data_IF_882053516893
#
_entry.id   IF_882053516893
#
_cell.length_a   1.000
_cell.length_b   1.000
_cell.length_c   1.000
_cell.angle_alpha   90.00
_cell.angle_beta   90.00
_cell.angle_gamma   90.00
#
_symmetry.space_group_name_H-M   'P 1'
#
loop_
_entity.id
_entity.type
_entity.pdbx_description
1 polymer ?
#
# COMPACT_ATOMS: atom_id res chain seq x y z
N UNK A 1 -16.66 23.76 0.12
CA UNK A 1 -16.30 25.38 0.35
C UNK A 1 -16.07 26.08 -0.83
N UNK A 2 -15.61 27.02 -0.72
CA UNK A 2 -14.91 27.91 -2.08
C UNK A 2 -13.51 28.09 -1.71
N UNK A 3 -12.28 27.90 -2.38
CA UNK A 3 -11.52 28.44 -2.42
C UNK A 3 -10.77 30.07 -2.20
N UNK A 4 -10.25 30.38 -0.83
CA UNK A 4 -10.02 31.54 -0.88
C UNK A 4 -8.74 31.77 -1.39
N UNK A 5 -8.14 32.02 -2.01
CA UNK A 5 -6.85 32.08 -2.91
C UNK A 5 -5.67 33.27 -1.92
N UNK A 6 -6.25 34.09 -1.71
CA UNK A 6 -5.48 35.47 -1.27
C UNK A 6 -5.52 35.04 -0.22
N UNK A 7 -6.14 34.10 0.71
CA UNK A 7 -5.59 33.54 2.43
C UNK A 7 -4.96 32.61 2.24
N UNK A 8 -4.88 31.56 1.50
CA UNK A 8 -3.93 30.00 1.15
C UNK A 8 -2.64 30.93 1.25
N UNK A 9 -2.75 31.73 0.02
CA UNK A 9 -1.25 32.26 -0.21
C UNK A 9 -0.53 32.56 0.91
N UNK A 10 -1.10 33.80 1.72
CA UNK A 10 -0.40 34.42 2.82
C UNK A 10 -0.46 33.40 4.15
N UNK A 11 -1.09 32.56 4.43
CA UNK A 11 -1.43 31.49 5.08
C UNK A 11 -0.01 30.42 4.83
N UNK A 12 0.26 30.10 3.30
CA UNK A 12 1.33 29.19 3.17
C UNK A 12 2.61 30.38 3.51
N UNK A 13 3.08 30.88 2.79
CA UNK A 13 4.21 31.85 2.78
C UNK A 13 4.13 32.36 3.98
N UNK A 14 3.49 32.22 5.15
CA UNK A 14 3.70 32.74 6.58
C UNK A 14 4.48 31.79 7.25
N UNK A 15 4.72 30.31 6.94
CA UNK A 15 4.93 29.44 7.58
C UNK A 15 6.91 28.70 7.51
N UNK A 16 6.69 29.72 6.26
CA UNK A 16 8.46 29.73 6.12
C UNK A 16 9.42 28.82 5.93
N UNK A 17 8.86 27.51 5.16
CA UNK A 17 9.08 26.57 5.20
C UNK A 17 10.25 26.05 4.23
N UNK A 18 11.48 25.35 4.19
CA UNK A 18 12.67 25.55 3.70
C UNK A 18 12.15 25.29 1.99
N UNK A 19 13.19 25.73 1.44
CA UNK A 19 13.27 25.40 -0.03
C UNK A 19 13.04 23.87 -0.34
N UNK A 20 14.33 22.97 -0.01
CA UNK A 20 13.96 21.82 0.10
C UNK A 20 12.15 20.90 0.42
N UNK A 21 11.65 21.20 1.29
CA UNK A 21 10.79 20.77 1.74
C UNK A 21 9.39 21.50 0.89
N UNK A 22 9.70 22.46 0.36
CA UNK A 22 8.83 23.14 -0.56
C UNK A 22 8.96 22.30 -2.00
N UNK A 23 10.45 21.74 -2.59
CA UNK A 23 9.71 20.87 -3.43
C UNK A 23 9.28 19.44 -3.11
N UNK A 24 9.33 19.07 -2.25
CA UNK A 24 8.64 17.93 -1.91
C UNK A 24 7.30 18.00 -1.46
N UNK A 25 6.66 19.33 -1.13
CA UNK A 25 4.94 19.36 -1.14
C UNK A 25 4.80 19.79 -2.66
N UNK A 26 5.39 20.25 -3.12
CA UNK A 26 5.02 20.63 -4.67
C UNK A 26 4.78 19.12 -5.64
N UNK A 27 5.75 18.42 -5.27
CA UNK A 27 5.60 17.38 -6.11
C UNK A 27 4.89 16.28 -5.56
N UNK A 28 4.52 16.47 -4.06
CA UNK A 28 3.36 15.34 -3.70
C UNK A 28 2.02 16.01 -4.25
N UNK A 29 1.70 17.62 -3.91
CA UNK A 29 0.39 18.10 -4.50
C UNK A 29 0.31 18.09 -5.97
N UNK A 30 1.17 18.32 -6.82
CA UNK A 30 1.26 17.67 -8.22
C UNK A 30 1.28 18.90 -9.10
N UNK A 31 2.30 19.89 -8.12
CA UNK A 31 2.15 21.40 -8.60
C UNK A 31 3.68 22.03 -9.48
N UNK A 32 3.39 22.52 -10.32
CA UNK A 32 4.66 23.05 -11.27
C UNK A 32 5.60 23.83 -11.03
N UNK A 33 4.88 24.62 -9.94
CA UNK A 33 5.58 26.01 -9.97
C UNK A 33 6.74 25.90 -9.58
N UNK A 34 7.37 26.92 -9.54
CA UNK A 34 9.32 26.92 -9.20
C UNK A 34 9.11 28.12 -8.46
N UNK A 35 9.73 27.83 -7.35
CA UNK A 35 9.92 28.51 -6.37
C UNK A 35 9.10 28.52 -5.16
N UNK A 36 8.36 29.77 -4.32
CA UNK A 36 7.44 29.58 -3.26
C UNK A 36 6.29 29.00 -3.38
N UNK A 37 5.36 28.68 -2.26
CA UNK A 37 4.10 28.19 -2.46
C UNK A 37 2.80 29.49 -2.62
N UNK A 38 2.73 29.78 -4.13
CA UNK A 38 1.91 30.56 -4.94
C UNK A 38 0.42 30.15 -5.03
N UNK A 39 -0.16 30.92 -5.98
CA UNK A 39 -1.64 30.63 -6.11
C UNK A 39 -2.09 28.98 -6.82
N UNK A 40 -0.98 28.71 -7.73
CA UNK A 40 -0.87 27.20 -8.32
C UNK A 40 -0.59 25.98 -7.27
N UNK A 41 0.06 26.36 -6.50
CA UNK A 41 0.23 25.43 -5.51
C UNK A 41 -0.64 25.30 -4.59
N UNK A 42 -1.60 26.49 -4.34
CA UNK A 42 -2.28 26.78 -2.96
C UNK A 42 -3.73 25.79 -3.68
N UNK A 43 -3.80 26.20 -5.04
CA UNK A 43 -4.81 25.38 -6.23
C UNK A 43 -4.30 23.64 -5.83
N UNK A 44 -3.31 23.63 -6.11
CA UNK A 44 -3.23 21.62 -5.69
C UNK A 44 -3.08 21.22 -4.35
N UNK A 45 -2.35 22.35 -3.80
CA UNK A 45 -2.79 21.86 -2.08
C UNK A 45 -4.66 21.61 -1.83
N UNK A 46 -5.40 22.55 -2.32
CA UNK A 46 -6.83 22.45 -2.22
C UNK A 46 -7.43 20.91 -2.84
N UNK A 47 -7.00 20.95 -3.86
CA UNK A 47 -7.10 19.51 -4.72
C UNK A 47 -6.67 18.27 -3.65
N UNK A 48 -5.51 18.46 -3.85
CA UNK A 48 -4.93 17.60 -2.73
C UNK A 48 -5.46 16.97 -1.83
N UNK A 49 -5.88 18.30 -0.56
CA UNK A 49 -6.54 17.86 0.40
C UNK A 49 -8.08 17.32 0.47
N UNK A 50 -8.58 17.62 -0.56
CA UNK A 50 -9.98 17.04 -0.79
C UNK A 50 -10.25 15.15 -1.45
N UNK A 51 -8.85 14.97 -1.79
CA UNK A 51 -8.29 13.90 -2.17
C UNK A 51 -7.70 12.85 -1.31
N UNK A 52 -6.84 13.69 -0.32
CA UNK A 52 -6.54 13.00 0.96
C UNK A 52 -7.28 12.19 1.71
N UNK A 53 -8.85 12.25 1.63
CA UNK A 53 -10.08 11.83 2.03
C UNK A 53 -9.69 11.38 4.12
N UNK A 54 -8.69 12.32 4.65
CA UNK A 54 -9.40 12.72 6.05
C UNK A 54 -9.51 13.36 6.54
N UNK A 55 -10.66 12.95 7.34
CA UNK A 55 -11.52 13.96 8.10
C UNK A 55 -10.91 15.72 8.58
N UNK A 56 -9.97 15.02 9.08
CA UNK A 56 -9.24 15.77 9.76
C UNK A 56 -8.56 17.25 8.95
N UNK A 57 -8.63 16.98 7.53
CA UNK A 57 -8.28 17.76 6.79
C UNK A 57 -9.20 19.10 6.10
N UNK A 58 -9.14 20.07 6.50
CA UNK A 58 -10.03 21.15 5.85
C UNK A 58 -9.16 21.30 4.03
N UNK A 59 -10.06 21.80 3.17
CA UNK A 59 -10.03 21.36 1.89
C UNK A 59 -9.97 22.97 1.71
N UNK A 60 -8.63 23.65 1.91
CA UNK A 60 -9.20 25.18 2.11
C UNK A 60 -7.69 25.95 1.40
N UNK A 61 -6.49 24.77 0.58
CA UNK A 61 -5.62 25.34 0.54
C UNK A 61 -4.28 25.79 1.17
N UNK A 62 -4.29 25.41 2.38
CA UNK A 62 -3.94 26.02 3.33
C UNK A 62 -2.71 24.90 4.04
N UNK A 63 -1.32 24.76 3.83
CA UNK A 63 -0.73 23.68 4.22
C UNK A 63 -0.57 24.07 5.73
N UNK A 64 -1.28 23.55 5.95
CA UNK A 64 -1.05 23.61 8.00
C UNK A 64 -0.36 22.48 7.99
N UNK A 65 -0.30 22.17 9.94
CA UNK A 65 0.16 21.08 10.62
C UNK A 65 -0.47 19.87 10.38
N UNK A 66 -1.74 19.55 10.06
CA UNK A 66 -2.42 18.76 9.44
C UNK A 66 -1.82 18.61 8.24
N UNK A 67 -2.46 19.19 7.41
CA UNK A 67 -1.55 18.80 5.87
C UNK A 67 -0.29 18.72 5.90
N UNK A 68 0.78 19.38 6.86
CA UNK A 68 2.02 18.29 7.14
C UNK A 68 2.11 16.92 7.45
N UNK A 69 0.98 16.83 8.68
CA UNK A 69 1.29 15.23 9.05
C UNK A 69 0.74 14.08 7.76
N UNK A 70 0.21 14.47 7.12
CA UNK A 70 -0.73 13.91 6.36
C UNK A 70 0.57 13.55 5.07
N UNK A 71 1.01 14.57 4.62
CA UNK A 71 2.57 14.11 4.04
C UNK A 71 3.60 13.51 4.71
N UNK A 72 4.11 13.94 5.45
CA UNK A 72 4.93 13.29 6.48
C UNK A 72 4.30 11.38 6.30
N UNK A 73 3.64 11.01 6.11
CA UNK A 73 2.67 9.86 6.26
C UNK A 73 2.73 9.27 5.09
N UNK A 74 1.97 9.56 3.93
CA UNK A 74 2.30 9.89 2.60
C UNK A 74 3.57 9.44 2.28
N UNK A 75 4.63 10.07 2.50
CA UNK A 75 6.00 9.73 2.40
C UNK A 75 6.93 8.45 2.99
N UNK A 76 6.28 8.67 4.05
CA UNK A 76 6.64 7.27 5.24
C UNK A 76 6.42 6.26 4.64
N UNK A 77 4.83 6.12 3.63
CA UNK A 77 3.74 4.98 3.21
C UNK A 77 4.84 4.76 1.75
N UNK A 78 5.31 5.65 1.34
CA UNK A 78 6.15 5.79 -0.08
C UNK A 78 7.45 5.03 0.36
N UNK A 79 8.43 4.96 1.30
CA UNK A 79 9.49 4.86 1.85
C UNK A 79 10.49 5.44 1.68
N UNK A 80 10.27 6.92 1.65
CA UNK A 80 10.96 8.43 1.09
C UNK A 80 11.19 8.77 2.71
N UNK A 81 12.08 7.95 3.44
CA UNK A 81 11.75 8.43 5.13
C UNK A 81 12.98 9.71 5.59
N UNK A 82 13.59 9.98 4.58
CA UNK A 82 14.66 11.01 4.46
C UNK A 82 13.78 12.24 4.72
N UNK A 83 12.59 12.58 3.67
CA UNK A 83 11.79 13.36 3.09
C UNK A 83 10.74 13.71 4.06
N UNK A 84 10.37 12.35 4.88
CA UNK A 84 9.32 12.56 5.84
C UNK A 84 10.15 13.04 7.44
N UNK A 85 11.55 12.74 7.63
CA UNK A 85 12.50 13.13 8.85
C UNK A 85 12.74 14.97 8.11
N UNK A 86 12.98 15.30 6.97
CA UNK A 86 12.64 16.62 6.24
C UNK A 86 11.50 17.50 6.93
N UNK A 87 10.43 17.02 6.47
CA UNK A 87 9.09 17.66 6.96
C UNK A 87 8.65 17.82 8.35
N UNK A 88 9.14 16.59 9.48
CA UNK A 88 9.05 16.64 10.20
C UNK A 88 9.65 17.73 11.19
N UNK A 89 10.45 18.63 10.49
CA UNK A 89 11.40 19.70 11.16
C UNK A 89 10.61 21.10 11.23
N UNK A 90 9.07 20.79 10.89
CA UNK A 90 8.36 21.74 11.10
C UNK A 90 6.98 21.47 11.69
N UNK A 91 6.42 22.63 12.70
CA UNK A 91 5.21 22.33 13.36
C UNK A 91 4.32 20.88 12.55
N UNK A 92 3.84 19.90 12.89
CA UNK A 92 2.74 18.98 12.46
C UNK A 92 2.16 18.39 13.48
N UNK A 93 0.56 18.31 12.76
CA UNK A 93 0.12 16.62 14.20
C UNK A 93 0.48 15.63 13.56
N UNK A 94 0.86 14.79 14.13
CA UNK A 94 1.04 13.69 14.55
C UNK A 94 -0.24 12.46 13.66
N UNK A 95 -0.68 11.96 12.93
CA UNK A 95 -1.88 11.14 12.64
C UNK A 95 -1.45 9.77 13.86
N UNK A 96 -1.29 10.09 14.88
CA UNK A 96 -1.41 8.50 15.54
C UNK A 96 -2.31 7.61 15.10
N UNK A 97 -1.52 6.36 15.27
CA UNK A 97 -2.09 5.07 14.42
C UNK A 97 -3.18 4.66 15.31
N UNK A 98 -3.13 5.26 16.06
CA UNK A 98 -4.27 4.84 17.12
C UNK A 98 -5.54 5.46 17.63
N UNK A 99 -6.38 6.97 16.70
CA UNK A 99 -7.47 7.24 17.06
C UNK A 99 -8.34 6.71 16.01
N UNK A 100 -9.03 5.75 15.27
CA UNK A 100 -10.72 5.86 14.70
C UNK A 100 -10.94 5.21 16.15
N UNK A 101 -11.57 6.18 16.95
CA UNK A 101 -13.01 5.71 18.14
C UNK A 101 -14.28 6.16 16.87
N UNK A 102 -13.81 6.98 16.19
CA UNK A 102 -14.96 7.77 15.37
C UNK A 102 -15.70 6.99 14.67
N UNK A 103 -15.17 5.92 14.35
CA UNK A 103 -16.03 4.47 13.20
C UNK A 103 -15.81 3.16 14.29
N UNK A 104 -15.60 3.65 15.39
CA UNK A 104 -15.45 1.88 15.83
C UNK A 104 -14.51 0.81 15.51
N UNK A 105 -13.53 1.13 14.95
CA UNK A 105 -12.51 0.05 14.61
C UNK A 105 -11.44 0.50 16.00
N UNK A 106 -11.65 -0.83 16.80
CA UNK A 106 -10.40 -0.98 17.71
C UNK A 106 -8.94 -1.69 17.36
N UNK A 107 -8.79 -1.93 16.11
CA UNK A 107 -7.61 -1.91 15.26
C UNK A 107 -7.20 -2.77 14.03
N UNK A 108 -6.75 -2.16 13.60
CA UNK A 108 -6.67 -2.39 12.10
C UNK A 108 -4.63 -2.48 11.88
N UNK A 109 -4.45 -3.69 11.66
CA UNK A 109 -2.80 -4.42 11.73
C UNK A 109 -2.64 -5.14 10.62
N UNK A 110 -1.71 -4.95 9.72
CA UNK A 110 -0.81 -6.01 8.63
C UNK A 110 0.42 -6.50 9.59
N UNK A 111 0.07 -7.57 9.94
CA UNK A 111 1.54 -8.42 10.48
C UNK A 111 2.67 -9.55 9.17
N UNK A 112 3.75 -8.92 9.22
CA UNK A 112 4.31 -9.75 8.18
C UNK A 112 4.49 -10.80 8.92
N UNK A 113 3.67 -12.37 8.40
CA UNK A 113 3.94 -13.76 9.20
C UNK A 113 4.84 -14.34 8.07
N UNK A 114 5.45 -14.31 6.59
CA UNK A 114 6.39 -14.90 6.42
C UNK A 114 7.10 -13.31 5.40
N UNK A 115 8.68 -13.28 5.32
CA UNK A 115 9.50 -12.56 4.43
C UNK A 115 8.97 -13.34 3.37
N UNK A 116 9.63 -12.45 1.87
CA UNK A 116 9.86 -13.19 1.06
C UNK A 116 10.48 -14.36 0.65
N UNK A 117 10.95 -15.47 0.90
CA UNK A 117 11.32 -16.18 0.31
C UNK A 117 11.44 -17.55 -0.75
N UNK A 118 12.66 -17.66 -1.12
CA UNK A 118 12.56 -18.78 -2.57
C UNK A 118 12.33 -20.11 -1.97
N UNK A 119 11.56 -20.99 -2.53
CA UNK A 119 10.81 -22.51 -1.98
C UNK A 119 11.25 -23.20 -3.61
N UNK A 120 11.80 -24.28 -3.40
CA UNK A 120 11.38 -25.50 -4.38
C UNK A 120 9.96 -25.58 -4.31
N UNK A 121 9.67 -25.34 -6.03
CA UNK A 121 7.93 -26.43 -6.63
C UNK A 121 8.24 -27.16 -7.03
N UNK A 122 8.72 -28.59 -7.13
CA UNK A 122 8.62 -29.53 -8.10
C UNK A 122 10.10 -29.38 -8.43
N UNK A 123 9.89 -29.54 -9.80
CA UNK A 123 11.07 -29.49 -10.55
C UNK A 123 11.40 -27.68 -10.61
N UNK A 124 10.14 -26.72 -10.34
CA UNK A 124 10.66 -25.33 -10.82
C UNK A 124 10.99 -24.75 -9.13
N UNK A 125 10.41 -23.13 -9.31
CA UNK A 125 10.57 -22.23 -8.40
C UNK A 125 9.56 -21.86 -7.94
N UNK A 126 9.15 -21.27 -6.71
CA UNK A 126 8.41 -20.23 -6.27
C UNK A 126 9.08 -19.35 -5.02
N UNK A 127 8.32 -17.60 -5.12
CA UNK A 127 9.06 -16.71 -4.93
C UNK A 127 7.73 -16.04 -3.79
N UNK A 128 7.99 -16.50 -2.75
CA UNK A 128 6.76 -15.97 -2.07
C UNK A 128 6.74 -15.42 -0.89
N UNK A 129 5.63 -13.97 -0.10
CA UNK A 129 6.19 -13.78 1.01
C UNK A 129 4.86 -14.35 1.61
N UNK A 130 4.18 -13.89 3.32
CA UNK A 130 3.42 -14.02 4.06
C UNK A 130 2.76 -13.14 4.29
N UNK A 131 1.44 -12.24 4.56
CA UNK A 131 1.20 -11.30 5.98
C UNK A 131 -0.20 -11.96 6.06
N UNK A 132 -0.40 -11.46 7.19
CA UNK A 132 -1.68 -11.42 8.10
C UNK A 132 -2.39 -9.85 8.27
N UNK A 133 -3.85 -9.57 7.40
CA UNK A 133 -4.30 -8.66 8.28
C UNK A 133 -5.31 -8.84 9.35
N UNK A 134 -5.50 -7.70 10.63
CA UNK A 134 -6.29 -7.85 11.74
C UNK A 134 -6.72 -6.69 11.47
N UNK A 135 -8.76 -7.05 11.63
CA UNK A 135 -9.35 -5.85 11.78
C UNK A 135 -9.92 -5.98 13.49
N UNK A 136 -10.09 -5.23 14.44
CA UNK A 136 -11.50 -5.69 15.38
C UNK A 136 -12.13 -4.43 15.24
N UNK A 137 -13.47 -4.62 15.57
CA UNK A 137 -14.22 -3.61 15.41
C UNK A 137 -15.02 -3.13 17.29
N UNK A 138 -15.19 -2.09 17.90
CA UNK A 138 -16.17 -1.98 18.81
C UNK A 138 -17.14 -2.79 19.44
N UNK A 139 -17.57 -3.22 20.37
CA UNK A 139 -19.12 -3.70 19.96
C UNK A 139 -20.37 -3.37 20.17
N UNK A 140 -19.78 -1.59 20.47
CA UNK A 140 -21.60 -0.95 19.61
C UNK A 140 -21.59 -0.70 18.47
N UNK A 141 -20.73 -1.05 17.64
CA UNK A 141 -20.78 -0.76 16.21
C UNK A 141 -21.69 -2.33 15.28
N UNK A 142 -22.11 -2.19 14.54
CA UNK A 142 -22.59 -3.15 13.45
C UNK A 142 -21.51 -3.27 12.69
N UNK A 143 -20.73 -4.61 12.55
CA UNK A 143 -19.44 -4.54 11.90
C UNK A 143 -19.90 -5.14 10.98
N UNK A 144 -21.33 -5.49 10.12
CA UNK A 144 -22.05 -5.60 8.90
C UNK A 144 -21.91 -5.18 8.22
N UNK A 145 -22.17 -3.70 8.16
CA UNK A 145 -21.50 -2.28 7.52
C UNK A 145 -20.61 -1.88 7.05
N UNK A 146 -19.29 -2.96 7.20
CA UNK A 146 -17.68 -2.44 6.96
C UNK A 146 -17.73 -3.53 5.69
N UNK A 147 -16.96 -3.31 5.22
CA UNK A 147 -16.11 -3.94 4.29
C UNK A 147 -14.18 -3.79 3.77
N UNK A 148 -13.58 -4.86 4.02
CA UNK A 148 -11.88 -4.72 3.84
C UNK A 148 -12.07 -4.93 2.64
N UNK A 149 -11.30 -3.89 1.93
CA UNK A 149 -11.01 -3.51 0.39
C UNK A 149 -9.09 -3.83 0.22
N UNK A 150 -8.59 -4.55 -0.10
CA UNK A 150 -7.10 -4.55 -0.40
C UNK A 150 -6.31 -4.41 -1.63
N UNK A 151 -5.49 -3.08 -1.84
CA UNK A 151 -5.36 -3.02 -3.18
C UNK A 151 -3.78 -3.22 -2.85
N UNK A 152 -2.68 -3.01 -4.42
CA UNK A 152 -1.84 -3.53 -4.44
C UNK A 152 -0.82 -3.05 -5.73
N UNK A 153 0.27 -2.71 -5.44
CA UNK A 153 1.12 -2.00 -6.64
C UNK A 153 2.36 -2.73 -6.53
N UNK A 154 3.65 -2.57 -7.19
CA UNK A 154 4.49 -2.99 -7.10
C UNK A 154 5.42 -3.19 -8.08
N UNK A 155 6.27 -3.98 -8.21
CA UNK A 155 7.56 -4.68 -9.67
C UNK A 155 7.50 -5.88 -8.72
N UNK A 156 8.44 -6.71 -10.18
CA UNK A 156 8.27 -8.09 -10.22
C UNK A 156 9.17 -8.02 -11.16
N UNK A 157 11.15 -8.81 -11.43
CA UNK A 157 11.55 -8.99 -12.31
C UNK A 157 12.34 -10.34 -12.03
N UNK A 158 13.09 -10.63 -13.04
CA UNK A 158 14.21 -12.28 -13.24
C UNK A 158 15.13 -11.72 -14.16
N UNK A 159 16.25 -12.12 -13.32
CA UNK A 159 17.20 -12.12 -14.07
C UNK A 159 18.31 -12.84 -14.16
N UNK A 160 18.63 -13.57 -15.59
CA UNK A 160 19.98 -15.11 -15.33
C UNK A 160 20.88 -14.58 -15.37
N UNK A 161 22.00 -15.16 -14.63
CA UNK A 161 23.72 -15.12 -14.14
C UNK A 161 23.89 -16.35 -13.73
N UNK A 162 24.99 -16.00 -13.45
CA UNK A 162 26.18 -17.43 -13.14
C UNK A 162 26.91 -16.27 -11.87
N UNK A 163 27.37 -18.14 -10.78
CA UNK A 163 28.31 -17.57 -9.34
C UNK A 163 29.67 -17.56 -10.23
N UNK A 164 30.50 -16.54 -9.90
CA UNK A 164 32.00 -16.43 -10.50
C UNK A 164 32.72 -17.57 -9.13
N UNK A 165 32.72 -17.77 -7.94
CA UNK A 165 33.28 -18.37 -7.07
C UNK A 165 32.44 -19.23 -6.33
N UNK A 166 32.88 -19.98 -5.23
CA UNK A 166 32.57 -20.96 -4.29
C UNK A 166 32.83 -20.35 -3.61
N UNK A 167 31.98 -20.75 -1.86
CA UNK A 167 30.54 -20.91 -2.10
C UNK A 167 29.46 -19.74 -2.76
N UNK A 168 28.27 -20.26 -3.52
CA UNK A 168 27.56 -19.40 -3.96
C UNK A 168 27.44 -18.13 -3.34
N UNK A 169 27.01 -16.93 -3.73
CA UNK A 169 26.79 -15.56 -3.13
C UNK A 169 26.21 -14.58 -4.05
N UNK A 170 25.55 -13.45 -3.08
CA UNK A 170 24.95 -12.39 -4.21
C UNK A 170 26.25 -11.60 -4.74
N UNK A 171 27.51 -11.40 -3.74
CA UNK A 171 28.59 -10.89 -3.95
C UNK A 171 29.51 -11.33 -5.00
N UNK A 172 29.42 -12.54 -5.34
CA UNK A 172 30.13 -13.16 -6.56
C UNK A 172 28.85 -13.74 -7.62
N UNK A 173 28.44 -13.26 -7.23
CA UNK A 173 27.12 -13.31 -9.01
C UNK A 173 27.11 -12.32 -9.53
N UNK A 174 27.17 -12.39 -11.21
CA UNK A 174 27.21 -11.98 -12.22
C UNK A 174 25.93 -11.98 -13.06
N UNK A 175 25.33 -11.24 -13.38
CA UNK A 175 24.26 -11.24 -14.88
C UNK A 175 24.89 -11.42 -15.77
N UNK A 176 24.53 -12.19 -16.86
CA UNK A 176 24.76 -13.01 -17.82
C UNK A 176 23.23 -12.36 -18.96
N UNK A 177 22.41 -12.32 -18.47
CA UNK A 177 21.63 -11.36 -19.58
C UNK A 177 20.53 -10.14 -19.09
N UNK A 178 19.93 -9.67 -19.85
CA UNK A 178 19.17 -8.70 -19.55
C UNK A 178 17.93 -9.08 -18.84
N UNK A 179 17.41 -8.32 -17.52
CA UNK A 179 16.40 -8.01 -17.07
C UNK A 179 14.99 -8.41 -17.64
N UNK A 180 14.13 -9.10 -16.82
CA UNK A 180 13.01 -9.33 -17.78
C UNK A 180 12.08 -9.12 -16.74
N UNK A 181 10.69 -8.34 -17.12
CA UNK A 181 9.40 -7.73 -16.24
C UNK A 181 9.11 -9.16 -16.58
N UNK A 182 8.33 -9.25 -14.64
CA UNK A 182 7.54 -10.18 -14.41
C UNK A 182 5.84 -9.51 -13.94
N UNK A 183 6.13 -8.63 -13.96
CA UNK A 183 4.58 -7.69 -13.22
C UNK A 183 3.68 -8.50 -14.04
N UNK A 184 3.73 -8.85 -15.01
CA UNK A 184 2.32 -9.14 -16.00
C UNK A 184 2.15 -10.53 -15.65
N UNK A 185 2.42 -11.32 -14.99
CA UNK A 185 2.78 -12.54 -14.29
C UNK A 185 1.26 -12.83 -13.21
N UNK A 186 1.52 -11.29 -12.20
CA UNK A 186 0.41 -11.55 -11.25
C UNK A 186 -0.89 -10.97 -12.08
N UNK A 187 -1.95 -12.20 -10.71
CA UNK A 187 -3.48 -11.75 -11.51
C UNK A 187 -4.05 -10.64 -10.49
N UNK A 188 -3.62 -9.27 -11.32
CA UNK A 188 -4.01 -8.28 -11.26
C UNK A 188 -4.54 -7.58 -12.27
N UNK A 189 -5.33 -6.51 -12.19
CA UNK A 189 -6.34 -6.44 -13.41
C UNK A 189 -5.01 -5.37 -14.39
N UNK A 190 -4.37 -5.58 -15.48
CA UNK A 190 -3.56 -5.24 -16.10
C UNK A 190 -2.39 -5.38 -15.80
N UNK A 191 -1.81 -6.27 -14.65
CA UNK A 191 -0.91 -6.83 -14.09
C UNK A 191 -0.35 -6.20 -13.22
N UNK A 192 1.00 -6.46 -12.29
CA UNK A 192 1.41 -5.87 -11.14
C UNK A 192 1.61 -4.32 -12.26
N UNK A 193 1.43 -2.84 -11.07
CA UNK A 193 1.81 -1.57 -11.74
C UNK A 193 2.81 -1.14 -10.62
N UNK A 194 3.98 -0.37 -10.71
CA UNK A 194 4.58 0.12 -10.42
C UNK A 194 4.43 1.47 -9.14
N UNK A 195 3.02 2.03 -10.07
CA UNK A 195 2.71 3.56 -10.07
C UNK A 195 1.52 3.37 -9.37
N UNK A 196 0.55 2.72 -9.73
CA UNK A 196 -1.29 2.62 -9.39
C UNK A 196 -1.07 1.45 -8.74
N UNK A 197 -1.96 1.94 -8.13
CA UNK A 197 -2.67 0.70 -6.79
C UNK A 197 -3.81 0.30 -7.29
N UNK A 198 -3.68 -1.34 -7.69
CA UNK A 198 -4.59 -1.92 -8.15
C UNK A 198 -5.48 -2.50 -7.45
N UNK A 199 -7.11 -3.21 -7.32
CA UNK A 199 -7.01 -3.94 -6.40
C UNK A 199 -7.02 -5.38 -6.27
N UNK A 200 -6.70 -5.88 -5.33
CA UNK A 200 -6.12 -7.12 -5.31
C UNK A 200 -7.01 -8.17 -5.47
N UNK A 201 -7.39 -8.94 -6.72
CA UNK A 201 -8.48 -10.21 -6.47
C UNK A 201 -8.75 -10.61 -8.09
N UNK A 202 -9.80 -10.76 -8.63
CA UNK A 202 -9.84 -11.61 -9.45
C UNK A 202 -11.08 -10.47 -10.58
N UNK A 203 -10.53 -11.21 -12.03
CA UNK A 203 -12.14 -10.96 -13.50
C UNK A 203 -11.93 -12.19 -14.11
N UNK A 204 -13.14 -12.10 -14.90
CA UNK A 204 -13.47 -13.15 -15.13
C UNK A 204 -14.45 -12.26 -16.46
N UNK A 205 -14.29 -12.74 -18.15
CA UNK A 205 -15.28 -11.88 -18.91
C UNK A 205 -15.87 -12.99 -19.89
N UNK A 206 -17.06 -13.04 -20.82
CA UNK A 206 -17.79 -14.01 -21.50
C UNK A 206 -18.44 -14.92 -20.91
N UNK A 207 -19.13 -14.67 -19.33
CA UNK A 207 -19.76 -15.50 -18.40
C UNK A 207 -19.62 -15.09 -16.91
N UNK A 208 -18.72 -14.27 -17.05
CA UNK A 208 -18.85 -13.40 -15.64
C UNK A 208 -18.34 -13.75 -14.26
N UNK A 209 -17.34 -14.02 -13.80
CA UNK A 209 -17.08 -13.24 -12.31
C UNK A 209 -15.77 -12.35 -12.21
N UNK A 210 -16.21 -11.41 -11.63
CA UNK A 210 -15.01 -10.05 -10.94
C UNK A 210 -15.16 -9.89 -9.76
N UNK A 211 -14.56 -10.16 -8.63
CA UNK A 211 -14.15 -9.96 -7.93
C UNK A 211 -13.11 -9.51 -7.33
N UNK A 212 -12.51 -8.03 -7.42
CA UNK A 212 -11.48 -7.81 -6.70
C UNK A 212 -11.79 -7.33 -4.81
N UNK A 213 -10.43 -7.43 -3.99
CA UNK A 213 -10.98 -7.46 -2.43
C UNK A 213 -12.40 -8.23 -1.83
N UNK A 214 -13.27 -8.50 -2.56
CA UNK A 214 -14.43 -9.03 -2.15
C UNK A 214 -14.66 -10.48 -1.76
N UNK A 215 -15.00 -10.86 -0.77
CA UNK A 215 -14.67 -12.51 -0.28
C UNK A 215 -16.40 -12.52 -0.33
N UNK A 216 -16.98 -13.77 -0.82
CA UNK A 216 -18.25 -13.80 -0.98
C UNK A 216 -18.13 -15.23 -0.56
N UNK A 217 -17.98 -15.93 -0.33
CA UNK A 217 -17.68 -17.73 -0.48
C UNK A 217 -18.15 -18.01 0.90
N UNK A 218 -19.17 -18.61 1.59
CA UNK A 218 -19.03 -18.99 3.01
C UNK A 218 -18.08 -19.72 3.16
N UNK A 219 -17.71 -19.69 4.54
CA UNK A 219 -16.11 -19.58 5.12
C UNK A 219 -16.73 -21.44 4.67
N UNK A 220 -15.19 -21.59 4.11
CA UNK A 220 -14.62 -23.43 4.47
C UNK A 220 -14.23 -23.43 5.82
N UNK A 221 -14.89 -23.67 6.66
CA UNK A 221 -14.13 -24.30 7.96
C UNK A 221 -13.35 -25.37 7.30
N UNK A 222 -12.00 -25.07 8.15
CA UNK A 222 -11.50 -26.09 8.25
C UNK A 222 -9.67 -26.03 8.20
N UNK A 223 -9.12 -26.76 9.33
CA UNK A 223 -7.66 -27.13 9.67
C UNK A 223 -6.46 -25.98 9.11
N UNK A 224 -5.43 -26.46 9.83
CA UNK A 224 -4.07 -25.70 9.90
C UNK A 224 -3.16 -25.59 8.84
N UNK A 225 -4.23 -26.16 7.30
CA UNK A 225 -3.15 -26.21 6.23
C UNK A 225 -4.27 -25.43 4.60
N UNK A 226 -5.58 -24.77 4.86
CA UNK A 226 -5.59 -23.44 4.15
C UNK A 226 -5.74 -22.47 3.85
N UNK A 227 -5.79 -21.73 3.21
CA UNK A 227 -5.92 -19.81 3.11
C UNK A 227 -6.62 -19.70 4.34
N UNK A 228 -6.24 -18.98 5.44
CA UNK A 228 -7.26 -17.95 5.86
C UNK A 228 -7.81 -16.82 5.39
N UNK A 229 -9.03 -16.95 4.84
CA UNK A 229 -9.44 -15.46 4.25
C UNK A 229 -10.93 -15.32 5.05
N UNK A 230 -10.54 -14.53 6.39
CA UNK A 230 -12.28 -14.42 7.37
C UNK A 230 -13.01 -13.19 7.45
N UNK A 231 -13.47 -12.81 6.11
CA UNK A 231 -14.75 -11.77 6.29
C UNK A 231 -15.80 -12.35 6.67
N UNK A 232 -16.21 -12.09 8.18
CA UNK A 232 -17.45 -12.41 9.14
C UNK A 232 -18.02 -11.55 9.54
N UNK A 233 -18.36 -10.59 8.94
CA UNK A 233 -19.31 -9.72 10.04
C UNK A 233 -21.16 -10.41 10.45
N UNK A 234 -21.52 -11.17 9.87
CA UNK A 234 -22.61 -11.92 9.84
C UNK A 234 -22.96 -12.81 10.76
N UNK A 235 -21.51 -13.40 11.93
CA UNK A 235 -21.29 -14.46 12.84
C UNK A 235 -21.02 -14.60 14.03
N UNK A 236 -21.64 -14.90 14.66
CA UNK A 236 -21.96 -15.21 16.42
C UNK A 236 -20.40 -14.68 16.89
N UNK A 237 -19.37 -14.53 16.72
CA UNK A 237 -18.34 -14.32 16.66
C UNK A 237 -17.59 -13.15 16.30
N UNK A 238 -18.46 -12.30 15.53
CA UNK A 238 -17.92 -11.44 13.91
C UNK A 238 -17.41 -10.24 14.01
N UNK A 239 -16.96 -9.79 15.51
CA UNK A 239 -15.86 -8.04 15.15
C UNK A 239 -14.93 -8.13 15.08
N UNK A 240 -14.56 -9.39 14.61
CA UNK A 240 -12.79 -9.70 14.21
C UNK A 240 -11.97 -10.19 12.74
N UNK A 241 -12.26 -9.38 11.82
CA UNK A 241 -11.53 -9.45 10.91
C UNK A 241 -9.93 -10.52 11.09
N UNK A 242 -9.90 -11.46 9.58
CA UNK A 242 -8.47 -11.94 9.92
C UNK A 242 -8.84 -12.42 8.09
N UNK A 243 -7.60 -11.72 7.23
CA UNK A 243 -6.82 -12.28 5.96
C UNK A 243 -5.54 -12.49 5.61
N UNK A 244 -5.34 -13.77 5.26
CA UNK A 244 -4.25 -14.46 5.16
C UNK A 244 -3.83 -13.97 3.99
N UNK A 245 -3.20 -13.41 3.38
CA UNK A 245 -2.58 -13.13 2.12
C UNK A 245 -0.90 -13.70 2.03
N UNK A 246 -0.62 -14.42 0.54
CA UNK A 246 0.45 -14.63 0.03
C UNK A 246 0.84 -14.73 -0.94
N UNK A 247 1.22 -13.49 -1.74
CA UNK A 247 1.66 -13.10 -3.26
C UNK A 247 2.94 -13.60 -3.42
N UNK A 248 3.04 -13.87 -4.29
CA UNK A 248 4.32 -14.62 -5.09
C UNK A 248 4.42 -14.98 -6.78
N UNK A 249 5.68 -15.17 -6.72
CA UNK A 249 6.11 -15.59 -8.20
C UNK A 249 6.57 -16.86 -8.23
N UNK A 250 5.67 -17.85 -9.59
CA UNK A 250 6.35 -19.12 -9.47
C UNK A 250 6.34 -19.57 -11.01
N UNK A 251 7.14 -20.25 -11.55
CA UNK A 251 7.21 -20.96 -12.16
C UNK A 251 7.61 -22.44 -12.21
N UNK A 252 7.28 -23.05 -13.10
CA UNK A 252 6.90 -24.61 -12.82
C UNK A 252 8.14 -25.60 -13.68
N UNK A 253 9.01 -24.51 -14.40
CA UNK A 253 10.26 -25.29 -15.47
C UNK A 253 11.29 -24.91 -14.53
N UNK A 254 12.47 -25.99 -14.66
CA UNK A 254 13.64 -26.32 -14.37
C UNK A 254 13.74 -25.41 -13.70
N UNK A 255 14.62 -25.73 -12.49
CA UNK A 255 15.11 -24.41 -11.33
C UNK A 255 16.90 -23.80 -11.77
N UNK A 256 16.78 -22.94 -12.59
CA UNK A 256 18.16 -22.24 -13.43
C UNK A 256 18.87 -21.98 -12.12
N UNK A 257 20.56 -22.78 -11.81
CA UNK A 257 21.06 -21.89 -10.58
C UNK A 257 21.26 -20.41 -11.29
N UNK A 258 21.77 -19.30 -10.47
CA UNK A 258 22.43 -17.83 -10.80
C UNK A 258 20.86 -17.30 -11.43
N UNK A 259 20.02 -17.70 -11.38
CA UNK A 259 18.29 -16.73 -11.89
C UNK A 259 18.13 -16.31 -10.41
N UNK A 260 18.31 -14.60 -10.68
CA UNK A 260 17.77 -13.88 -9.77
C UNK A 260 16.76 -13.53 -10.14
N UNK A 261 15.69 -13.17 -8.88
CA UNK A 261 14.23 -13.01 -8.80
C UNK A 261 14.39 -11.60 -7.73
N UNK A 262 13.84 -10.39 -8.14
CA UNK A 262 13.09 -9.30 -7.37
C UNK A 262 11.67 -8.79 -7.22
N UNK A 263 11.39 -9.08 -6.04
CA UNK A 263 10.05 -8.74 -5.78
C UNK A 263 9.98 -7.45 -4.99
N UNK A 264 8.91 -6.27 -5.18
CA UNK A 264 8.62 -5.26 -3.68
C UNK A 264 7.17 -5.19 -4.77
N UNK A 265 6.33 -5.43 -3.30
CA UNK A 265 5.21 -5.10 -3.32
C UNK A 265 4.69 -4.44 -1.85
N UNK A 266 3.98 -2.60 -2.65
CA UNK A 266 3.43 -2.30 -1.52
C UNK A 266 1.63 -2.34 -1.56
N UNK A 267 1.18 -2.82 -0.30
CA UNK A 267 -0.45 -3.03 0.12
C UNK A 267 -1.06 -2.26 0.45
N UNK A 268 -2.12 -1.54 0.13
CA UNK A 268 -2.67 -0.34 0.61
C UNK A 268 -4.27 -1.36 1.43
N UNK A 269 -4.76 -1.59 3.00
CA UNK A 269 -5.69 -1.96 2.87
C UNK A 269 -6.45 -1.01 3.07
N UNK A 270 -7.85 -0.56 2.94
CA UNK A 270 -9.08 0.07 3.56
C UNK A 270 -10.13 -0.65 3.77
N UNK A 271 -10.77 -0.03 4.99
CA UNK A 271 -11.97 -0.34 5.65
C UNK A 271 -12.67 1.00 4.89
N UNK A 272 -14.03 0.27 4.43
CA UNK A 272 -15.49 1.04 3.87
C UNK A 272 -16.59 0.78 4.72
N UNK A 273 -17.21 1.72 5.08
CA UNK A 273 -18.32 1.83 5.78
C UNK A 273 -19.33 2.19 4.76
N UNK A 274 -19.77 0.83 4.22
CA UNK A 274 -21.19 0.42 2.59
C UNK A 274 -22.73 1.38 3.27
N UNK A 275 -22.62 1.54 4.46
CA UNK A 275 -24.25 2.18 4.67
C UNK A 275 -23.73 3.56 5.00
N UNK A 276 -23.09 3.98 4.94
CA UNK A 276 -22.54 5.68 4.99
C UNK A 276 -22.18 5.75 3.80
N UNK A 277 -22.49 5.38 2.07
CA UNK A 277 -22.14 5.49 0.76
C UNK A 277 -20.87 5.47 0.26
N UNK A 278 -20.32 4.07 0.98
CA UNK A 278 -18.90 3.82 1.27
C UNK A 278 -17.68 4.65 1.28
N UNK A 279 -18.43 5.15 2.34
CA UNK A 279 -17.10 6.00 2.99
C UNK A 279 -15.86 5.20 3.32
N UNK A 280 -14.47 5.59 2.89
CA UNK A 280 -13.37 5.27 3.68
C UNK A 280 -13.27 5.60 5.11
N UNK A 281 -13.15 4.59 5.98
CA UNK A 281 -13.10 5.00 7.45
C UNK A 281 -11.75 4.78 8.53
N UNK A 282 -11.14 3.90 7.45
CA UNK A 282 -9.69 3.63 7.82
C UNK A 282 -8.61 3.18 6.87
N UNK A 283 -7.31 3.58 6.46
CA UNK A 283 -6.42 3.30 6.03
C UNK A 283 -5.34 2.47 6.15
N UNK A 284 -4.75 1.80 5.95
CA UNK A 284 -3.18 1.04 6.47
C UNK A 284 -2.55 0.85 4.79
N UNK A 285 -1.24 0.73 5.15
CA UNK A 285 -0.61 0.45 3.65
C UNK A 285 0.42 -0.72 4.58
N UNK A 286 1.08 -1.26 3.45
CA UNK A 286 2.46 -2.47 4.44
C UNK A 286 3.16 -3.10 2.97
N UNK A 287 4.29 -3.17 3.18
CA UNK A 287 5.15 -3.81 1.94
C UNK A 287 5.60 -5.09 2.10
N UNK A 288 5.87 -5.78 1.69
CA UNK A 288 6.44 -7.07 1.35
C UNK A 288 7.99 -6.65 0.09
N UNK A 289 9.05 -6.98 0.25
CA UNK A 289 9.96 -7.20 -0.84
C UNK A 289 11.14 -8.51 -0.19
N UNK A 290 11.63 -8.87 -1.23
CA UNK A 290 12.65 -10.06 -1.57
C UNK A 290 13.65 -9.49 -3.19
N UNK A 291 14.75 -10.26 -2.64
CA UNK A 291 15.36 -10.41 -4.04
C UNK A 291 16.78 -11.36 -3.37
N UNK A 292 16.27 -12.40 -4.53
CA UNK A 292 16.53 -13.88 -4.40
C UNK A 292 17.37 -14.32 -5.46
N UNK A 293 18.88 -15.26 -5.22
CA UNK A 293 19.02 -15.73 -6.06
C UNK A 293 18.70 -17.72 -5.87
N UNK A 294 18.58 -18.15 -7.24
CA UNK A 294 18.27 -19.78 -7.42
C UNK A 294 20.05 -19.71 -7.13
N UNK A 295 19.91 -21.19 -6.17
CA UNK A 295 21.47 -21.96 -5.72
C UNK A 295 21.41 -23.01 -6.17
#
# INVERSE_FOLDING_TARGET
MSLNLSAANRYNQSRNYSAPLIRVIRREVGSQEVGELGSITSSAIYTWQGNQRSPQLTQDGMFGPRSLGVLIRSLEDAGRSEEATLARQFPHHDFDESSSSEDGILEFRALRVRPITLERLGRGWICKGKFRVIIRFHEDVDATRYEYRQFIKGTASTQPGRFTATPPSMQNWVSTGALTDAASAFQVPGGLSATIFREDGFVRRNGSVDRYGYRSNAASLETNTAPEDRYLPNQAHGRTYRCTDAPGLADDRGRPAGLRIRQKFLFQGRIIDTARGNRIVATRHWKLEGDHIIV
#
